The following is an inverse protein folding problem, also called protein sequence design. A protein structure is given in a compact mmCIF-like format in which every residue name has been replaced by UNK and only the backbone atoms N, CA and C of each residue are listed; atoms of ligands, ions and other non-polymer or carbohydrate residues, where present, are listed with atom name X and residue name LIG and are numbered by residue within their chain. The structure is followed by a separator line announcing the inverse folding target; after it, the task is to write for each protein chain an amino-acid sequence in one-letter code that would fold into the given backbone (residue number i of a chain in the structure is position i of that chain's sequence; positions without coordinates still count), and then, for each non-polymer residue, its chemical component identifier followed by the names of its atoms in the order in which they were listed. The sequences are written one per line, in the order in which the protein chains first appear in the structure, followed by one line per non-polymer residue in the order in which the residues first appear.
data_IF_728173536540
#
_entry.id   IF_728173536540
#
_cell.length_a   1.000
_cell.length_b   1.000
_cell.length_c   1.000
_cell.angle_alpha   90.00
_cell.angle_beta   90.00
_cell.angle_gamma   90.00
#
_symmetry.space_group_name_H-M   'P 1'
#
loop_
_entity.id
_entity.type
_entity.pdbx_description
1 polymer ?
#
# COMPACT_ATOMS: atom_id res chain seq x y z
N UNK A 1 13.15 21.17 -5.15
CA UNK A 1 11.72 21.58 -6.05
C UNK A 1 10.92 20.34 -6.79
N UNK A 2 11.46 20.04 -7.40
CA UNK A 2 10.40 18.91 -8.63
C UNK A 2 10.06 17.44 -7.77
N UNK A 3 10.87 17.35 -6.51
CA UNK A 3 10.44 15.79 -6.01
C UNK A 3 9.66 16.59 -4.90
N UNK A 4 9.34 17.16 -4.50
CA UNK A 4 8.40 17.93 -3.84
C UNK A 4 7.19 18.16 -4.36
N UNK A 5 6.85 18.66 -5.51
CA UNK A 5 5.60 18.55 -6.35
C UNK A 5 5.29 17.50 -6.50
N UNK A 6 6.44 16.44 -6.97
CA UNK A 6 5.96 15.17 -7.63
C UNK A 6 5.41 14.11 -6.19
N UNK A 7 6.14 14.04 -5.38
CA UNK A 7 5.10 13.20 -3.81
C UNK A 7 4.02 14.34 -3.47
N UNK A 8 3.91 14.97 -3.72
CA UNK A 8 2.26 16.02 -3.43
C UNK A 8 1.36 15.86 -4.23
N UNK A 9 1.40 15.10 -6.01
CA UNK A 9 0.81 14.55 -6.91
C UNK A 9 0.26 13.00 -6.25
N UNK A 10 -1.38 12.80 -6.43
CA UNK A 10 -1.97 11.66 -6.61
C UNK A 10 -0.95 10.98 -7.41
N UNK A 11 -0.60 9.04 -7.03
CA UNK A 11 0.27 8.79 -7.94
C UNK A 11 0.16 8.20 -9.21
N UNK A 12 -1.53 8.29 -9.99
CA UNK A 12 -1.88 8.58 -11.34
C UNK A 12 -1.05 9.75 -12.01
N UNK A 13 -0.93 10.67 -11.28
CA UNK A 13 -0.59 12.16 -11.68
C UNK A 13 0.69 11.85 -12.03
N UNK A 14 1.69 12.00 -10.68
CA UNK A 14 2.63 11.59 -10.32
C UNK A 14 3.44 10.32 -11.33
N UNK A 15 2.96 9.86 -11.58
CA UNK A 15 3.38 8.94 -12.79
C UNK A 15 3.25 9.25 -14.19
N UNK A 16 2.33 9.87 -14.53
CA UNK A 16 2.06 10.62 -15.92
C UNK A 16 2.68 11.79 -16.14
N UNK A 17 3.41 12.17 -14.76
CA UNK A 17 4.55 13.29 -15.56
C UNK A 17 5.74 12.69 -15.94
N UNK A 18 5.75 11.07 -15.88
CA UNK A 18 7.33 10.89 -16.25
C UNK A 18 6.96 10.55 -17.84
N UNK A 19 6.02 10.91 -18.39
CA UNK A 19 5.79 10.73 -20.09
C UNK A 19 6.02 12.14 -20.38
N UNK A 20 6.03 13.29 -19.95
CA UNK A 20 6.78 14.60 -20.18
C UNK A 20 8.01 14.57 -20.36
N UNK A 21 8.95 14.10 -20.21
CA UNK A 21 10.63 13.64 -19.99
C UNK A 21 10.83 12.74 -19.15
N UNK A 22 12.10 11.90 -19.92
CA UNK A 22 12.37 10.22 -19.46
C UNK A 22 13.51 10.73 -18.57
N UNK A 23 13.82 12.17 -17.94
CA UNK A 23 14.29 12.39 -16.51
C UNK A 23 13.38 12.37 -15.51
N UNK A 24 12.10 12.64 -15.97
CA UNK A 24 11.06 12.54 -14.70
C UNK A 24 10.84 11.11 -14.02
N UNK A 25 11.22 10.29 -14.66
CA UNK A 25 11.02 8.96 -14.46
C UNK A 25 11.99 8.51 -13.05
N UNK A 26 13.26 8.76 -12.56
CA UNK A 26 13.90 8.16 -11.47
C UNK A 26 13.93 8.96 -10.54
N UNK A 27 12.95 10.68 -10.76
CA UNK A 27 12.74 11.13 -9.76
C UNK A 27 11.26 10.65 -9.20
N UNK A 28 10.36 10.15 -9.84
CA UNK A 28 9.37 9.76 -9.89
C UNK A 28 9.51 8.03 -8.78
N UNK A 29 10.38 7.40 -9.52
CA UNK A 29 10.76 5.96 -8.70
C UNK A 29 11.21 6.22 -7.24
N UNK A 30 11.93 7.16 -7.22
CA UNK A 30 12.20 7.92 -5.69
C UNK A 30 11.77 8.81 -5.00
N UNK A 31 10.83 9.10 -5.49
CA UNK A 31 9.97 10.36 -4.53
C UNK A 31 9.62 9.86 -3.51
N UNK A 32 9.27 10.27 -2.10
CA UNK A 32 7.87 9.47 -1.19
C UNK A 32 6.76 9.41 -1.95
N UNK A 33 5.98 8.21 -1.22
CA UNK A 33 4.80 8.19 -2.00
C UNK A 33 3.87 8.26 -0.34
N UNK A 34 3.19 9.44 -0.31
CA UNK A 34 2.27 9.78 0.58
C UNK A 34 1.00 9.17 1.04
N UNK A 35 0.49 9.00 -0.14
CA UNK A 35 -0.99 8.42 -0.33
C UNK A 35 -1.03 7.34 -1.09
N UNK A 36 -1.10 5.65 -1.36
CA UNK A 36 -1.69 4.87 -1.81
C UNK A 36 -3.24 4.34 -1.65
N UNK A 37 -3.69 4.66 -2.97
CA UNK A 37 -5.07 4.08 -3.18
C UNK A 37 -5.59 3.33 -3.75
N UNK A 38 -5.34 1.85 -3.45
CA UNK A 38 -5.78 0.45 -4.52
C UNK A 38 -6.86 0.69 -5.31
N UNK A 39 -7.79 1.33 -5.39
CA UNK A 39 -8.97 1.52 -5.92
C UNK A 39 -8.88 2.77 -7.44
N UNK A 40 -7.76 3.76 -6.88
CA UNK A 40 -7.48 4.86 -7.68
C UNK A 40 -6.68 4.61 -8.57
N UNK A 41 -6.03 3.64 -8.39
CA UNK A 41 -4.89 3.22 -9.80
C UNK A 41 -5.15 3.19 -10.83
N UNK A 42 -6.09 2.34 -11.29
CA UNK A 42 -6.26 2.26 -12.55
C UNK A 42 -7.73 1.85 -12.83
N UNK A 43 -8.79 1.69 -13.53
CA UNK A 43 -10.01 1.49 -13.84
C UNK A 43 -10.26 -0.44 -13.84
N UNK A 44 -10.80 -0.80 -12.82
CA UNK A 44 -10.70 -2.26 -13.05
C UNK A 44 -9.97 -2.77 -11.91
N UNK A 45 -10.55 -3.48 -10.98
CA UNK A 45 -9.90 -4.34 -10.37
C UNK A 45 -8.50 -5.12 -10.75
N UNK A 46 -8.53 -6.43 -11.59
CA UNK A 46 -7.47 -6.91 -11.73
C UNK A 46 -6.13 -5.59 -11.88
N UNK A 47 -6.64 -5.05 -12.97
CA UNK A 47 -5.61 -3.63 -13.43
C UNK A 47 -4.89 -3.28 -12.42
N UNK A 48 -5.55 -2.51 -11.15
CA UNK A 48 -5.77 -1.98 -10.42
C UNK A 48 -4.52 -2.61 -9.82
N UNK A 49 -4.48 -4.18 -8.65
CA UNK A 49 -3.95 -5.23 -8.32
C UNK A 49 -2.41 -4.66 -9.02
N UNK A 50 -2.63 -5.20 -9.94
CA UNK A 50 -1.13 -5.65 -11.01
C UNK A 50 -0.62 -3.67 -10.91
N UNK A 51 -1.29 -2.81 -11.46
CA UNK A 51 -0.38 -1.88 -11.32
C UNK A 51 -0.03 -1.58 -9.56
N UNK A 52 -0.67 -1.71 -8.55
CA UNK A 52 0.23 -1.71 -7.53
C UNK A 52 1.09 -2.62 -6.92
N UNK A 53 1.32 -3.83 -7.58
CA UNK A 53 2.16 -5.05 -7.25
C UNK A 53 3.30 -4.51 -8.19
N UNK A 54 3.18 -3.61 -9.44
CA UNK A 54 3.88 -3.08 -10.55
C UNK A 54 4.80 -1.26 -9.42
N UNK A 55 3.97 -1.09 -9.14
CA UNK A 55 4.30 -0.02 -7.91
C UNK A 55 5.22 -0.59 -6.86
N UNK A 56 4.94 -1.47 -5.89
CA UNK A 56 5.64 -2.06 -4.96
C UNK A 56 7.35 -2.50 -5.34
N UNK A 57 7.24 -3.03 -6.31
CA UNK A 57 8.13 -3.88 -7.83
C UNK A 57 9.57 -3.02 -8.08
N UNK A 58 8.91 -1.57 -8.36
CA UNK A 58 9.76 -0.61 -9.34
C UNK A 58 9.98 0.78 -8.18
N UNK A 59 8.88 1.06 -6.99
CA UNK A 59 9.17 2.25 -6.51
C UNK A 59 10.15 1.88 -5.31
N UNK A 60 11.06 2.55 -5.72
CA UNK A 60 12.19 3.04 -4.41
C UNK A 60 12.11 3.77 -3.80
N UNK A 61 11.21 5.03 -2.89
CA UNK A 61 11.16 5.77 -2.52
C UNK A 61 9.87 5.09 -1.40
N UNK A 62 9.78 5.61 -0.33
CA UNK A 62 9.60 5.28 0.83
C UNK A 62 7.21 5.45 0.88
N UNK A 63 6.79 4.04 1.07
CA UNK A 63 5.73 4.35 1.52
C UNK A 63 4.80 5.41 2.58
N UNK A 64 4.49 6.24 2.73
CA UNK A 64 3.44 6.72 4.01
C UNK A 64 2.72 6.33 3.99
N UNK A 65 1.79 6.15 3.17
CA UNK A 65 0.44 6.21 3.44
C UNK A 65 -0.20 4.67 2.60
N UNK A 66 -0.96 3.89 2.71
CA UNK A 66 -1.56 2.92 1.95
C UNK A 66 -3.21 2.39 2.41
N UNK A 67 -4.00 2.85 1.10
CA UNK A 67 -5.72 2.23 1.73
C UNK A 67 -5.88 1.47 0.62
N UNK A 68 -6.18 0.56 0.79
CA UNK A 68 -6.62 -0.90 0.30
C UNK A 68 -7.89 -1.41 0.74
N UNK A 69 -8.49 -1.96 -0.06
CA UNK A 69 -10.09 -2.82 0.34
C UNK A 69 -10.56 -3.36 -1.09
N UNK A 70 -11.63 -3.83 -0.91
CA UNK A 70 -12.38 -4.48 -1.99
C UNK A 70 -12.00 -5.45 -2.31
N UNK A 71 -11.16 -7.13 -2.18
CA UNK A 71 -10.89 -7.76 -2.85
C UNK A 71 -11.72 -9.08 -2.82
N UNK A 72 -11.68 -9.78 -4.13
CA UNK A 72 -12.32 -10.30 -4.43
C UNK A 72 -12.31 -11.92 -3.85
N UNK A 73 -13.06 -12.77 -3.28
CA UNK A 73 -13.17 -14.11 -2.09
C UNK A 73 -12.22 -14.74 -3.12
N UNK A 74 -10.96 -15.04 -3.23
CA UNK A 74 -10.39 -16.14 -3.66
C UNK A 74 -8.74 -16.02 -3.43
N UNK A 75 -8.32 -17.35 -3.48
CA UNK A 75 -6.88 -18.17 -3.03
C UNK A 75 -5.57 -16.93 -3.38
N UNK A 76 -5.93 -16.80 -4.66
CA UNK A 76 -4.72 -16.09 -5.45
C UNK A 76 -4.63 -14.38 -4.87
N UNK A 77 -5.76 -13.92 -4.30
CA UNK A 77 -5.31 -12.64 -3.85
C UNK A 77 -4.97 -12.98 -2.44
N UNK A 78 -5.22 -13.97 -1.95
CA UNK A 78 -4.74 -13.53 -0.48
C UNK A 78 -3.59 -13.60 -0.56
N UNK A 79 -3.06 -14.85 -1.51
CA UNK A 79 -1.52 -14.79 -1.42
C UNK A 79 -0.66 -13.62 -1.77
N UNK A 80 -1.02 -12.82 -3.22
CA UNK A 80 -0.62 -11.84 -3.49
C UNK A 80 -0.32 -10.25 -2.21
N UNK A 81 -1.96 -10.53 -1.51
CA UNK A 81 -2.18 -9.64 -0.25
C UNK A 81 -0.88 -10.05 0.58
N UNK A 82 -0.65 -10.89 0.86
CA UNK A 82 0.19 -11.35 2.18
C UNK A 82 1.70 -10.62 2.01
N UNK A 83 2.08 -11.46 -0.07
CA UNK A 83 3.21 -10.51 -0.57
C UNK A 83 3.47 -9.32 -0.64
N UNK A 84 2.42 -8.53 -0.75
CA UNK A 84 3.06 -6.83 -0.64
C UNK A 84 2.80 -6.45 0.86
N UNK A 85 2.27 -7.25 1.82
CA UNK A 85 2.85 -6.56 2.91
C UNK A 85 4.22 -7.09 3.54
N UNK A 86 4.74 -8.04 2.82
CA UNK A 86 6.61 -8.32 3.34
C UNK A 86 7.23 -7.18 1.85
N UNK A 87 6.40 -6.37 1.56
CA UNK A 87 7.18 -5.73 0.16
C UNK A 87 7.74 -4.52 1.49
N UNK A 88 9.09 -4.32 0.88
CA UNK A 88 10.44 -3.17 1.63
C UNK A 88 9.83 -2.16 1.31
N UNK A 89 9.24 -1.41 0.36
CA UNK A 89 8.40 -0.59 0.02
C UNK A 89 7.55 0.23 1.00
N UNK A 90 6.93 -0.92 2.11
CA UNK A 90 5.91 -0.55 2.64
C UNK A 90 6.54 -0.27 4.13
N UNK A 91 8.01 -0.64 4.23
CA UNK A 91 8.87 -0.28 5.65
C UNK A 91 8.51 0.55 6.15
N UNK A 92 8.22 1.85 5.85
CA UNK A 92 8.00 3.40 6.49
C UNK A 92 6.51 3.55 6.35
N UNK A 93 5.69 2.62 6.09
CA UNK A 93 3.97 3.02 6.55
C UNK A 93 3.46 3.53 7.38
N UNK A 94 3.16 4.75 7.67
CA UNK A 94 2.50 5.55 8.73
C UNK A 94 1.48 5.70 9.00
N UNK A 95 0.75 5.39 8.03
CA UNK A 95 -1.07 5.32 7.47
C UNK A 95 -1.51 3.67 6.88
N UNK A 96 -2.01 3.09 7.91
CA UNK A 96 -2.71 1.81 6.82
C UNK A 96 -4.35 2.23 7.43
N UNK A 97 -5.40 1.95 5.78
CA UNK A 97 -6.38 2.22 5.78
C UNK A 97 -7.32 0.58 4.95
N UNK A 98 -7.37 -0.53 5.72
CA UNK A 98 -7.95 -1.59 5.04
C UNK A 98 -9.28 -1.68 5.43
N UNK A 99 -9.93 -1.94 4.08
CA UNK A 99 -11.08 -2.19 3.88
C UNK A 99 -11.92 -3.44 2.84
N UNK A 100 -11.81 -4.41 3.39
CA UNK A 100 -11.90 -5.45 2.56
C UNK A 100 -13.42 -5.82 2.16
N UNK A 101 -14.14 -5.12 2.66
CA UNK A 101 -16.12 -5.24 2.58
C UNK A 101 -16.25 -6.88 2.40
N UNK A 102 -15.64 -8.45 2.22
CA UNK A 102 -16.09 -9.58 2.29
C UNK A 102 -15.50 -9.93 3.56
N UNK A 103 -14.59 -9.50 4.38
CA UNK A 103 -14.47 -10.19 5.49
C UNK A 103 -13.09 -11.21 5.80
N UNK A 104 -11.98 -10.72 5.12
CA UNK A 104 -10.93 -11.38 5.00
C UNK A 104 -10.33 -10.87 6.12
N UNK A 105 -9.43 -11.81 6.50
CA UNK A 105 -8.23 -11.71 7.78
C UNK A 105 -7.31 -10.50 7.14
N UNK A 106 -7.21 -9.60 7.84
CA UNK A 106 -5.36 -9.27 7.75
C UNK A 106 -4.42 -10.32 7.96
N UNK A 107 -3.40 -10.29 6.76
CA UNK A 107 -2.77 -11.41 7.17
C UNK A 107 -1.70 -11.06 7.71
N UNK A 108 -1.00 -11.58 8.43
CA UNK A 108 0.08 -11.95 9.79
C UNK A 108 1.26 -10.88 8.98
N UNK A 109 1.75 -10.93 7.85
CA UNK A 109 2.85 -10.01 7.51
C UNK A 109 2.10 -8.61 7.58
N UNK A 110 0.56 -8.35 7.38
CA UNK A 110 1.08 -6.86 7.82
C UNK A 110 1.56 -6.47 9.54
N UNK A 111 1.67 -7.52 10.26
CA UNK A 111 1.89 -7.16 11.96
C UNK A 111 2.30 -6.48 12.00
N UNK A 112 4.05 -6.84 10.38
CA UNK A 112 5.87 -6.63 10.76
C UNK A 112 5.55 -4.80 10.40
N UNK A 113 4.46 -3.98 10.07
CA UNK A 113 4.71 -2.35 9.80
C UNK A 113 3.28 -1.83 11.39
N UNK A 114 3.36 -2.87 12.60
CA UNK A 114 3.13 -1.81 13.47
C UNK A 114 4.03 -1.12 14.27
N UNK A 115 5.33 -1.65 14.05
CA UNK A 115 6.34 -0.19 14.63
C UNK A 115 6.69 0.95 14.12
N UNK A 116 5.73 1.21 12.72
CA UNK A 116 6.34 2.27 11.51
C UNK A 116 4.89 2.97 12.06
N UNK A 117 3.80 1.88 11.71
CA UNK A 117 2.17 2.88 11.79
C UNK A 117 2.23 3.80 12.72
N UNK A 118 1.74 4.65 12.82
CA UNK A 118 1.20 5.66 13.11
C UNK A 118 -0.40 5.94 13.31
N UNK A 119 -1.19 5.18 12.20
CA UNK A 119 -2.83 5.81 12.09
C UNK A 119 -3.06 4.18 11.01
N UNK A 120 -3.79 3.27 11.82
CA UNK A 120 -4.27 2.30 11.11
C UNK A 120 -6.23 2.37 11.54
N UNK A 121 -6.64 2.22 10.37
CA UNK A 121 -8.15 1.89 9.98
C UNK A 121 -8.60 0.24 9.75
N UNK A 122 -9.29 -0.10 10.21
CA UNK A 122 -9.93 -0.78 9.60
C UNK A 122 -11.50 -1.47 9.87
N UNK A 123 -11.74 -2.03 8.30
CA UNK A 123 -13.71 -1.77 7.90
C UNK A 123 -13.59 -3.42 7.28
N UNK A 124 -14.53 -3.58 8.23
CA UNK A 124 -15.24 -4.76 7.53
C UNK A 124 -13.96 -5.82 7.23
N UNK A 125 -13.24 -6.06 8.30
CA UNK A 125 -11.90 -7.17 8.17
C UNK A 125 -12.08 -7.90 9.37
N UNK A 126 -11.49 -9.60 9.33
CA UNK A 126 -11.27 -9.73 10.59
C UNK A 126 -9.83 -9.56 10.96
N UNK A 127 -9.22 -10.17 12.16
CA UNK A 127 -8.08 -9.61 12.61
C UNK A 127 -7.53 -11.64 12.91
N UNK A 128 -5.89 -11.62 12.16
CA UNK A 128 -5.96 -12.61 12.61
C UNK A 128 -5.40 -13.64 13.81
N UNK A 129 -5.98 -14.86 14.03
CA UNK A 129 -6.36 -15.39 15.56
C UNK A 129 -4.41 -15.03 16.03
N UNK A 130 -4.60 -14.22 17.39
CA UNK A 130 -3.13 -14.10 17.91
C UNK A 130 -2.95 -15.25 19.22
N UNK A 131 -2.47 -16.51 18.32
CA UNK A 131 -1.96 -17.78 19.66
C UNK A 131 -0.72 -16.56 19.61
N UNK A 132 -0.93 -16.63 20.97
CA UNK A 132 0.44 -16.51 21.71
C UNK A 132 1.23 -15.19 21.48
N UNK A 133 0.47 -13.87 21.38
CA UNK A 133 1.47 -12.74 22.10
C UNK A 133 0.79 -11.78 22.29
N UNK A 134 1.57 -11.19 23.78
CA UNK A 134 1.23 -9.88 24.70
C UNK A 134 0.09 -9.02 24.18
N UNK A 135 -1.17 -8.70 24.72
CA UNK A 135 -2.09 -8.08 23.50
C UNK A 135 -0.85 -6.79 23.57
N UNK A 136 -1.26 -6.22 22.29
CA UNK A 136 -0.35 -4.72 22.20
C UNK A 136 -1.48 -3.31 23.08
N UNK A 137 -0.51 -3.10 24.26
CA UNK A 137 -0.54 -1.89 25.09
C UNK A 137 -0.45 -1.07 24.16
N UNK A 138 -1.26 -0.27 23.35
CA UNK A 138 -1.61 1.11 23.01
C UNK A 138 -1.38 2.16 24.14
N UNK A 139 -0.44 2.70 23.89
CA UNK A 139 -0.51 3.89 25.03
C UNK A 139 -2.14 4.76 25.26
#
# INVERSE_FOLDING_TARGET
MLRVIISLLPIKYGARTTLLSRRWRPLWNSSPLNLIDTQELCHGYRKSLDAFSKILGSHLGPTKGLRMGKFRSNGKDRAKLDDWFRSPSLDQLEELTFDDGHMRSLPTSALRLVPTLRVAKFRNCHFPPLNDVPALILP
#
